data_IF_063646325025
#
_entry.id   IF_063646325025
#
_cell.length_a   1.000
_cell.length_b   1.000
_cell.length_c   1.000
_cell.angle_alpha   90.00
_cell.angle_beta   90.00
_cell.angle_gamma   90.00
#
_symmetry.space_group_name_H-M   'P 1'
#
loop_
_entity.id
_entity.type
_entity.pdbx_description
1 polymer ?
#
# COMPACT_ATOMS: atom_id res chain seq x y z
N UNK A 1 4.08 42.93 -4.91
CA UNK A 1 5.17 41.76 -4.40
C UNK A 1 4.53 40.72 -5.23
N UNK A 2 5.12 40.02 -6.01
CA UNK A 2 4.91 39.02 -6.82
C UNK A 2 5.22 37.82 -5.92
N UNK A 3 4.12 36.58 -5.65
CA UNK A 3 4.67 35.38 -5.38
C UNK A 3 4.88 34.44 -6.53
N UNK A 4 6.35 34.00 -6.10
CA UNK A 4 7.00 33.48 -6.96
C UNK A 4 6.25 32.13 -6.89
N UNK A 5 5.70 31.26 -8.13
CA UNK A 5 5.32 30.00 -8.31
C UNK A 5 6.43 29.27 -8.65
N UNK A 6 7.37 28.21 -7.54
CA UNK A 6 8.21 27.16 -7.88
C UNK A 6 7.82 26.12 -8.62
N UNK A 7 8.48 25.90 -9.57
CA UNK A 7 8.55 24.44 -10.42
C UNK A 7 9.63 23.88 -10.45
N UNK A 8 9.81 23.26 -9.00
CA UNK A 8 11.10 22.14 -9.45
C UNK A 8 10.60 20.72 -10.21
N UNK A 9 11.80 21.34 -11.14
CA UNK A 9 12.00 20.39 -12.50
C UNK A 9 12.31 18.82 -11.90
N UNK A 10 11.74 17.49 -11.89
CA UNK A 10 12.31 16.66 -11.74
C UNK A 10 12.40 15.77 -12.95
N UNK A 11 13.61 15.28 -13.39
CA UNK A 11 14.08 14.63 -14.67
C UNK A 11 12.97 13.53 -14.15
N UNK A 12 12.39 12.91 -15.91
CA UNK A 12 11.72 11.36 -15.87
C UNK A 12 9.91 11.77 -15.47
N UNK A 13 9.31 11.89 -16.54
CA UNK A 13 8.23 11.19 -17.02
C UNK A 13 7.13 12.23 -16.65
N UNK A 14 6.39 12.70 -17.43
CA UNK A 14 4.93 13.37 -17.72
C UNK A 14 4.33 14.69 -17.35
N UNK A 15 4.33 15.27 -18.61
CA UNK A 15 3.80 16.44 -18.22
C UNK A 15 2.40 16.84 -18.41
N UNK A 16 1.79 17.10 -17.13
CA UNK A 16 0.17 17.59 -16.96
C UNK A 16 -0.23 18.26 -17.98
N UNK A 17 -1.01 18.31 -19.22
CA UNK A 17 -1.03 18.72 -20.77
C UNK A 17 -2.15 19.87 -20.02
N UNK A 18 -2.99 20.01 -19.29
CA UNK A 18 -3.59 21.19 -18.19
C UNK A 18 -3.11 22.22 -17.87
N UNK A 19 -1.43 22.15 -17.68
CA UNK A 19 -0.55 23.07 -17.12
C UNK A 19 0.55 23.79 -18.06
N UNK A 20 1.23 22.68 -19.27
CA UNK A 20 1.95 23.61 -20.57
C UNK A 20 1.77 24.99 -20.35
N UNK A 21 0.11 25.48 -20.47
CA UNK A 21 0.30 27.12 -20.74
C UNK A 21 -0.09 27.98 -19.41
N UNK A 22 0.95 28.96 -19.22
CA UNK A 22 0.93 29.66 -17.93
C UNK A 22 -0.27 29.86 -17.29
N UNK A 23 -1.41 30.36 -18.82
CA UNK A 23 -2.79 30.55 -17.58
C UNK A 23 -3.47 30.40 -19.71
N UNK A 24 -4.98 30.56 -18.88
CA UNK A 24 -6.30 30.48 -20.04
C UNK A 24 -6.30 31.81 -21.10
N UNK A 25 -5.57 32.91 -20.69
CA UNK A 25 -4.93 33.66 -21.46
C UNK A 25 -4.20 33.91 -22.67
N UNK A 26 -2.97 32.90 -22.02
CA UNK A 26 -1.70 32.40 -22.70
C UNK A 26 -1.89 32.06 -24.20
N UNK A 27 -1.15 33.06 -25.24
CA UNK A 27 -1.16 32.58 -26.35
C UNK A 27 0.19 32.91 -26.99
N UNK A 28 1.05 31.05 -27.18
CA UNK A 28 2.09 31.35 -27.57
C UNK A 28 3.12 30.27 -27.59
N UNK A 29 4.03 29.83 -27.88
CA UNK A 29 5.23 28.66 -28.16
C UNK A 29 5.90 28.47 -26.96
N UNK A 30 5.80 26.98 -26.80
CA UNK A 30 6.44 26.58 -25.59
C UNK A 30 7.68 25.75 -26.06
N UNK A 31 8.78 25.78 -25.54
CA UNK A 31 9.27 24.10 -26.11
C UNK A 31 8.71 22.55 -25.48
N UNK A 32 8.92 21.95 -25.63
CA UNK A 32 8.71 20.65 -25.91
C UNK A 32 9.83 19.54 -25.10
N UNK A 33 9.67 19.38 -23.54
CA UNK A 33 10.90 19.07 -23.01
C UNK A 33 11.66 17.21 -23.44
N UNK A 34 10.78 16.99 -23.89
CA UNK A 34 11.18 15.28 -24.90
C UNK A 34 12.04 15.53 -25.96
N UNK A 35 11.16 16.59 -27.07
CA UNK A 35 11.82 16.65 -28.32
C UNK A 35 12.27 17.94 -28.88
N UNK A 36 13.41 18.00 -28.93
CA UNK A 36 14.28 19.07 -29.55
C UNK A 36 13.18 19.37 -31.13
N UNK A 37 12.83 18.56 -31.48
CA UNK A 37 11.95 19.08 -32.73
C UNK A 37 10.61 19.36 -32.71
N UNK A 38 10.17 19.44 -31.45
CA UNK A 38 8.77 19.64 -31.22
C UNK A 38 8.85 20.80 -30.04
N UNK A 39 7.49 21.54 -30.39
CA UNK A 39 7.05 22.83 -29.38
C UNK A 39 5.70 22.39 -29.19
N UNK A 40 5.01 22.79 -28.23
CA UNK A 40 3.60 23.48 -27.76
C UNK A 40 3.23 24.77 -28.20
N UNK A 41 1.85 24.52 -29.20
CA UNK A 41 1.19 25.76 -29.48
C UNK A 41 0.15 26.28 -28.61
N UNK A 42 -0.29 26.92 -27.52
CA UNK A 42 -1.00 27.87 -26.82
C UNK A 42 -1.82 28.42 -27.30
N UNK A 43 -3.11 28.06 -27.23
CA UNK A 43 -4.39 28.39 -27.55
C UNK A 43 -5.52 28.69 -26.52
N UNK A 44 -5.55 29.67 -26.05
CA UNK A 44 -6.83 29.90 -25.26
C UNK A 44 -6.58 28.89 -23.80
N UNK A 45 -5.43 28.44 -23.46
CA UNK A 45 -5.26 27.78 -22.25
C UNK A 45 -4.83 26.29 -22.29
N UNK A 46 -5.17 26.18 -24.05
CA UNK A 46 -5.15 24.77 -24.73
C UNK A 46 -3.84 24.05 -25.54
N UNK A 47 -2.88 23.69 -24.90
CA UNK A 47 -1.52 23.35 -25.10
C UNK A 47 -2.06 22.30 -27.00
N UNK A 48 -1.23 22.45 -28.00
CA UNK A 48 -1.74 21.29 -29.07
C UNK A 48 0.08 21.28 -29.38
N UNK A 49 0.38 20.04 -29.28
CA UNK A 49 1.80 19.70 -29.85
C UNK A 49 1.88 20.11 -31.32
N UNK A 50 2.97 20.49 -31.93
CA UNK A 50 3.31 21.01 -33.49
C UNK A 50 4.88 20.13 -33.31
N UNK A 51 5.32 20.41 -35.08
CA UNK A 51 6.26 19.67 -35.12
C UNK A 51 7.09 20.41 -35.80
N UNK A 52 9.08 21.08 -35.71
CA UNK A 52 9.23 21.23 -36.88
C UNK A 52 9.73 20.86 -38.29
N UNK A 53 9.59 21.58 -39.27
CA UNK A 53 10.19 20.77 -40.44
C UNK A 53 11.57 19.56 -40.38
N UNK A 54 11.68 18.97 -41.12
CA UNK A 54 12.87 18.40 -41.33
C UNK A 54 14.09 18.92 -41.62
N UNK A 55 14.95 18.70 -40.89
CA UNK A 55 16.11 19.70 -40.63
C UNK A 55 16.09 20.65 -40.22
N UNK A 56 14.63 20.92 -39.06
CA UNK A 56 14.85 21.97 -38.08
C UNK A 56 15.19 21.35 -36.51
N UNK A 57 15.24 22.47 -35.48
CA UNK A 57 15.22 22.01 -34.49
C UNK A 57 13.95 23.49 -33.46
N UNK A 58 13.62 22.98 -32.45
CA UNK A 58 12.74 24.39 -31.83
C UNK A 58 13.48 24.89 -31.03
N UNK A 59 13.63 26.61 -30.67
CA UNK A 59 14.81 27.18 -30.09
C UNK A 59 13.69 28.01 -28.95
N UNK A 60 13.80 28.53 -27.71
CA UNK A 60 12.73 29.13 -27.06
C UNK A 60 13.23 30.21 -27.44
N UNK A 61 11.65 31.24 -28.26
CA UNK A 61 11.91 32.20 -28.44
C UNK A 61 12.05 32.88 -29.48
N UNK A 62 12.87 31.58 -30.38
CA UNK A 62 13.59 32.03 -32.50
C UNK A 62 12.54 30.82 -33.06
N UNK A 63 11.64 29.94 -32.75
CA UNK A 63 10.91 29.42 -33.34
C UNK A 63 11.51 28.02 -33.70
N UNK A 64 11.20 27.73 -35.22
CA UNK A 64 11.88 26.58 -35.97
C UNK A 64 13.44 26.90 -36.42
N UNK A 65 14.93 26.85 -35.79
CA UNK A 65 15.89 27.14 -36.52
C UNK A 65 16.44 25.97 -36.79
N UNK A 66 17.61 26.20 -37.98
CA UNK A 66 18.14 25.05 -39.03
C UNK A 66 19.07 24.17 -38.10
N UNK A 67 18.65 22.99 -38.28
CA UNK A 67 19.71 21.99 -37.61
C UNK A 67 21.27 21.28 -38.07
N UNK A 68 21.88 22.53 -38.66
CA UNK A 68 22.94 22.38 -39.39
C UNK A 68 24.02 21.16 -39.17
N UNK A 69 23.99 21.24 -37.78
CA UNK A 69 25.11 20.29 -37.39
C UNK A 69 24.54 19.25 -36.62
N UNK A 70 22.90 18.62 -36.76
CA UNK A 70 22.14 17.74 -36.78
C UNK A 70 22.12 17.19 -34.97
N UNK A 71 22.29 18.44 -33.88
CA UNK A 71 22.29 18.15 -32.89
C UNK A 71 21.31 17.78 -32.04
N UNK A 72 20.01 17.72 -32.52
CA UNK A 72 18.80 17.07 -32.60
C UNK A 72 18.35 16.02 -33.21
N UNK A 73 18.83 15.07 -32.54
CA UNK A 73 18.42 13.41 -33.04
C UNK A 73 17.07 12.80 -32.81
N UNK A 74 16.25 13.64 -32.11
CA UNK A 74 14.88 13.23 -31.41
C UNK A 74 13.69 13.18 -32.36
N UNK A 75 13.21 12.27 -32.49
CA UNK A 75 12.17 11.54 -33.41
C UNK A 75 10.55 12.93 -33.10
N UNK A 76 10.13 13.79 -34.13
CA UNK A 76 8.98 14.63 -33.98
C UNK A 76 7.67 13.55 -33.37
N UNK A 77 7.33 13.25 -32.94
CA UNK A 77 6.22 12.67 -32.50
C UNK A 77 5.06 13.32 -31.91
N UNK A 78 4.02 13.96 -32.92
CA UNK A 78 2.83 14.72 -32.09
C UNK A 78 2.40 13.94 -31.44
N UNK A 79 1.60 14.25 -30.00
CA UNK A 79 0.92 13.71 -29.09
C UNK A 79 -0.14 14.28 -29.38
N UNK A 80 -1.07 12.79 -30.25
CA UNK A 80 -2.53 13.26 -30.26
C UNK A 80 -3.24 13.46 -28.99
N UNK A 81 -3.85 14.34 -28.56
CA UNK A 81 -4.68 15.43 -27.07
C UNK A 81 -6.06 14.64 -27.59
N UNK A 82 -5.75 13.07 -27.10
CA UNK A 82 -6.72 12.87 -26.73
C UNK A 82 -7.43 13.20 -25.43
N UNK A 83 -8.55 14.64 -26.15
CA UNK A 83 -9.15 14.20 -24.82
C UNK A 83 -9.81 13.69 -23.84
N UNK A 84 -9.15 13.89 -22.74
CA UNK A 84 -9.54 13.46 -21.13
C UNK A 84 -10.16 13.88 -20.85
N UNK A 85 -11.29 13.07 -20.09
CA UNK A 85 -12.44 13.40 -19.36
C UNK A 85 -11.72 14.51 -18.12
N UNK A 86 -12.74 15.26 -17.72
CA UNK A 86 -11.93 16.24 -16.42
C UNK A 86 -12.27 15.09 -15.31
N UNK A 87 -10.96 14.66 -14.75
CA UNK A 87 -10.58 13.71 -13.90
C UNK A 87 -10.89 14.47 -12.62
N UNK A 88 -12.17 13.61 -12.05
CA UNK A 88 -12.52 14.21 -10.53
C UNK A 88 -11.19 14.07 -9.33
N UNK A 89 -9.87 13.55 -9.68
CA UNK A 89 -8.47 13.35 -8.98
C UNK A 89 -7.72 14.30 -9.26
N UNK A 90 -6.56 14.95 -8.78
CA UNK A 90 -5.77 15.52 -9.32
C UNK A 90 -3.86 15.18 -8.53
N UNK A 91 -3.26 15.32 -9.43
CA UNK A 91 -1.84 15.51 -8.22
C UNK A 91 -1.88 15.86 -7.20
N UNK A 92 -1.27 15.15 -6.49
CA UNK A 92 -1.05 15.71 -4.82
C UNK A 92 0.53 16.38 -4.86
N UNK A 93 0.72 17.75 -4.10
CA UNK A 93 1.82 17.87 -3.79
C UNK A 93 2.67 17.29 -3.15
N UNK A 94 2.48 16.39 -2.60
CA UNK A 94 2.72 15.20 -1.54
C UNK A 94 3.97 14.52 -2.32
N UNK A 95 3.72 14.10 -4.03
CA UNK A 95 4.33 12.79 -4.20
C UNK A 95 3.36 12.01 -4.91
N UNK A 96 4.16 11.87 -6.00
CA UNK A 96 3.17 10.79 -7.00
C UNK A 96 2.52 9.61 -6.76
N UNK A 97 2.78 9.23 -5.39
CA UNK A 97 2.41 7.84 -5.00
C UNK A 97 0.97 8.64 -4.20
N UNK A 98 0.55 10.04 -4.19
CA UNK A 98 -0.24 10.84 -3.66
C UNK A 98 -1.22 11.47 -4.70
N UNK A 99 -2.72 11.15 -4.61
CA UNK A 99 -3.50 12.39 -5.33
C UNK A 99 -4.76 13.12 -4.79
N UNK A 100 -5.29 14.33 -5.01
CA UNK A 100 -5.70 15.14 -4.46
C UNK A 100 -7.62 14.75 -4.78
N UNK A 101 -8.45 15.57 -3.67
CA UNK A 101 -9.99 14.51 -4.06
C UNK A 101 -10.49 15.82 -3.90
N UNK A 102 -11.46 15.91 -4.47
CA UNK A 102 -12.53 17.58 -3.65
C UNK A 102 -12.95 16.88 -3.23
N UNK A 103 -13.23 17.55 -1.68
CA UNK A 103 -14.08 17.00 -0.74
C UNK A 103 -14.75 18.12 -0.07
N UNK A 104 -16.10 18.52 -0.43
CA UNK A 104 -16.48 19.76 0.20
C UNK A 104 -16.39 21.29 -0.17
N UNK A 105 -15.25 21.12 -0.92
CA UNK A 105 -14.59 22.38 -1.42
C UNK A 105 -12.99 22.84 -1.36
N UNK A 106 -12.68 21.67 -0.67
CA UNK A 106 -11.30 21.61 -0.45
C UNK A 106 -10.13 19.96 -0.91
N UNK A 107 -9.51 20.78 -1.87
CA UNK A 107 -8.44 18.87 -2.14
C UNK A 107 -7.48 18.70 -0.96
N UNK A 108 -8.06 17.44 -0.64
CA UNK A 108 -7.78 16.34 0.36
C UNK A 108 -6.76 15.33 -0.35
N UNK A 109 -5.42 15.39 0.33
CA UNK A 109 -4.48 14.61 -0.28
C UNK A 109 -4.72 13.09 0.14
N UNK A 110 -4.69 12.26 -0.85
CA UNK A 110 -4.84 10.60 -0.02
C UNK A 110 -3.97 9.93 -0.66
N UNK A 111 -3.31 8.72 -0.13
CA UNK A 111 -2.05 8.06 -0.87
C UNK A 111 -2.73 6.86 -1.98
N UNK A 112 -1.94 6.68 -2.87
CA UNK A 112 -2.09 5.67 -3.70
C UNK A 112 -1.87 4.41 -3.46
N UNK A 113 -2.15 3.61 -3.81
CA UNK A 113 -2.22 2.19 -3.43
C UNK A 113 -0.58 1.41 -3.18
N UNK A 114 -0.33 0.39 -2.36
CA UNK A 114 1.62 0.59 -2.90
C UNK A 114 1.56 0.17 -4.36
N UNK A 115 2.73 0.16 -4.86
CA UNK A 115 3.65 0.05 -6.09
C UNK A 115 2.54 0.90 -7.34
N UNK A 116 1.65 1.65 -6.98
CA UNK A 116 0.98 2.56 -7.81
C UNK A 116 1.45 4.05 -7.63
N UNK A 117 0.71 4.58 -8.60
CA UNK A 117 0.92 5.95 -8.93
C UNK A 117 0.14 6.94 -9.44
N UNK A 118 -0.58 7.67 -9.00
CA UNK A 118 -1.72 8.77 -9.76
C UNK A 118 -1.19 8.70 -11.06
N UNK A 119 -2.16 8.13 -11.95
CA UNK A 119 -1.58 8.60 -13.57
C UNK A 119 -3.32 9.51 -13.54
N UNK A 120 -2.49 10.86 -14.39
CA UNK A 120 -3.50 11.90 -14.97
C UNK A 120 -4.41 10.78 -16.06
N UNK A 121 -3.42 10.29 -16.40
CA UNK A 121 -3.90 9.74 -17.77
C UNK A 121 -5.09 8.69 -17.91
N UNK A 122 -5.08 7.79 -16.62
CA UNK A 122 -6.08 6.87 -16.61
C UNK A 122 -6.86 7.64 -15.46
N UNK A 123 -6.89 8.89 -14.87
CA UNK A 123 -7.73 9.50 -13.64
C UNK A 123 -7.50 8.60 -12.45
N UNK A 124 -6.42 7.62 -12.03
CA UNK A 124 -6.73 6.81 -11.14
C UNK A 124 -5.29 6.33 -10.46
N UNK A 125 -5.14 5.98 -9.60
CA UNK A 125 -3.61 4.84 -9.39
C UNK A 125 -3.45 4.32 -10.08
N UNK A 126 -2.09 3.84 -10.74
CA UNK A 126 -1.90 2.63 -11.58
C UNK A 126 -0.45 1.92 -11.14
N UNK A 127 -0.13 0.67 -11.66
CA UNK A 127 1.14 0.45 -10.97
C UNK A 127 2.06 0.76 -12.20
N UNK A 128 3.17 1.13 -11.55
CA UNK A 128 4.57 1.46 -11.67
C UNK A 128 5.28 0.50 -12.98
N UNK A 129 4.07 0.28 -14.40
CA UNK A 129 5.03 -0.66 -15.29
C UNK A 129 6.37 -0.09 -15.77
N UNK A 130 7.82 -0.75 -15.66
CA UNK A 130 8.71 0.00 -15.98
C UNK A 130 10.21 -0.27 -15.31
N UNK A 131 10.46 -1.25 -15.26
CA UNK A 131 11.86 -1.41 -14.39
C UNK A 131 12.29 -3.15 -14.70
N UNK A 132 12.73 -3.83 -15.54
CA UNK A 132 13.59 -4.47 -15.81
C UNK A 132 14.56 -4.79 -14.29
N UNK A 133 14.46 -4.77 -12.84
CA UNK A 133 14.66 -5.40 -11.95
C UNK A 133 14.04 -6.17 -11.59
N UNK A 134 15.24 -7.13 -10.82
CA UNK A 134 14.44 -8.72 -9.90
C UNK A 134 13.26 -7.87 -8.87
N UNK A 135 12.29 -7.71 -9.05
CA UNK A 135 10.88 -7.15 -7.66
C UNK A 135 11.40 -7.97 -6.71
N UNK A 136 12.40 -7.70 -6.05
CA UNK A 136 12.59 -8.27 -4.04
C UNK A 136 11.47 -7.69 -3.53
N UNK A 137 10.99 -8.69 -3.23
CA UNK A 137 9.68 -8.61 -2.44
C UNK A 137 9.70 -7.93 -1.32
N UNK A 138 9.19 -6.53 -0.67
CA UNK A 138 9.37 -5.93 0.46
C UNK A 138 8.10 -5.76 1.42
N UNK A 139 7.99 -5.85 2.86
CA UNK A 139 7.22 -5.77 3.38
C UNK A 139 6.17 -4.40 3.03
N UNK A 140 4.84 -4.63 3.09
CA UNK A 140 4.05 -3.50 3.05
C UNK A 140 3.84 -2.91 4.88
N UNK A 141 4.03 -3.92 6.02
CA UNK A 141 3.81 -3.25 7.03
C UNK A 141 5.43 -3.95 7.26
N UNK A 142 6.42 -2.88 8.21
CA UNK A 142 7.44 -3.97 8.91
C UNK A 142 7.87 -3.57 10.40
N UNK A 143 7.21 -4.13 11.62
CA UNK A 143 7.04 -4.12 12.67
C UNK A 143 8.67 -4.42 13.60
N UNK A 144 9.81 -3.96 13.52
CA UNK A 144 10.76 -4.90 14.83
C UNK A 144 10.96 -4.93 16.07
N UNK A 145 9.96 -4.02 16.46
CA UNK A 145 9.27 -3.92 18.08
C UNK A 145 10.93 -3.22 18.30
N UNK A 146 11.68 -2.49 18.00
CA UNK A 146 12.88 -1.50 18.29
C UNK A 146 12.53 -0.54 19.18
N UNK A 147 13.71 0.09 19.68
CA UNK A 147 12.89 1.20 21.12
C UNK A 147 12.50 2.48 20.13
N UNK A 148 12.28 2.86 19.32
CA UNK A 148 11.49 3.50 18.13
C UNK A 148 10.25 3.63 18.13
N UNK A 149 9.81 1.74 17.89
CA UNK A 149 8.17 1.63 17.27
C UNK A 149 8.10 2.03 16.27
N UNK A 150 8.29 2.17 15.27
CA UNK A 150 8.39 2.88 13.88
C UNK A 150 8.43 1.65 12.99
N UNK A 151 7.59 1.61 12.11
CA UNK A 151 7.26 1.12 10.91
C UNK A 151 8.41 1.51 9.71
N UNK A 152 9.39 0.51 9.91
CA UNK A 152 9.95 0.53 8.66
C UNK A 152 10.00 -0.13 7.15
N UNK A 153 8.92 -0.41 7.25
CA UNK A 153 8.17 -0.04 6.03
C UNK A 153 8.00 1.57 5.45
N UNK A 154 8.13 1.81 4.74
CA UNK A 154 8.22 2.99 3.68
C UNK A 154 6.95 3.98 3.94
N UNK A 155 6.07 3.40 5.45
CA UNK A 155 4.66 3.58 5.75
C UNK A 155 5.11 4.53 7.11
N UNK A 156 4.42 5.92 7.17
CA UNK A 156 4.30 6.22 8.46
C UNK A 156 2.97 6.75 8.69
N UNK A 157 2.13 5.87 9.65
CA UNK A 157 0.99 5.86 10.33
C UNK A 157 0.70 4.77 11.02
N UNK A 158 1.42 4.58 11.82
CA UNK A 158 0.85 3.18 12.70
C UNK A 158 0.58 4.23 14.25
N UNK A 159 -0.49 3.72 14.72
CA UNK A 159 -1.14 3.73 16.00
C UNK A 159 -0.66 2.84 17.31
N UNK A 160 -0.27 3.00 18.27
CA UNK A 160 0.47 2.78 19.04
C UNK A 160 0.39 2.80 20.64
N UNK A 161 -0.65 2.11 21.37
CA UNK A 161 -1.27 2.23 22.78
C UNK A 161 -0.82 0.96 23.89
N UNK A 162 -0.58 1.56 24.70
CA UNK A 162 -0.04 0.49 25.81
C UNK A 162 1.38 -0.58 25.24
N UNK A 163 1.96 -0.74 24.00
CA UNK A 163 2.87 -1.40 24.11
C UNK A 163 4.33 -1.01 24.60
N UNK A 164 4.85 -1.58 25.65
CA UNK A 164 6.14 -1.50 26.04
C UNK A 164 7.54 -2.15 25.35
N UNK A 165 8.78 -1.35 25.22
CA UNK A 165 10.10 -2.04 24.65
C UNK A 165 10.88 -2.37 26.12
N UNK A 166 10.70 -4.08 25.77
CA UNK A 166 11.60 -4.65 27.39
C UNK A 166 13.18 -5.12 27.01
N UNK A 167 13.57 -4.75 25.77
CA UNK A 167 14.96 -5.21 25.39
C UNK A 167 15.07 -5.95 24.14
N UNK A 168 15.99 -5.88 23.51
CA UNK A 168 16.63 -7.05 22.60
C UNK A 168 15.76 -7.24 21.48
N UNK A 169 15.16 -5.52 21.21
CA UNK A 169 14.32 -5.58 20.14
C UNK A 169 13.15 -6.19 19.88
N UNK A 170 12.15 -7.02 21.40
CA UNK A 170 10.99 -6.92 21.74
C UNK A 170 10.03 -5.86 22.46
N UNK A 171 8.76 -6.19 22.65
CA UNK A 171 7.54 -5.31 23.18
C UNK A 171 6.75 -5.95 23.55
N UNK A 172 6.60 -5.59 24.81
CA UNK A 172 5.30 -6.13 26.04
C UNK A 172 4.30 -5.83 25.46
N UNK A 173 3.04 -6.35 25.70
CA UNK A 173 1.75 -6.38 25.15
C UNK A 173 0.80 -7.07 26.37
N UNK A 174 0.18 -6.36 27.00
CA UNK A 174 -0.59 -6.43 28.83
C UNK A 174 -2.31 -6.75 28.12
N UNK A 175 -2.69 -7.49 27.37
CA UNK A 175 -3.80 -7.18 26.82
C UNK A 175 -4.92 -6.41 26.64
N UNK A 176 -4.48 -5.01 26.70
CA UNK A 176 -4.85 -3.76 26.20
C UNK A 176 -4.17 -3.15 25.04
N UNK A 177 -2.87 -3.55 25.21
CA UNK A 177 -1.94 -2.98 24.53
C UNK A 177 -2.11 -3.28 22.81
N UNK A 178 -2.09 -2.12 21.80
CA UNK A 178 -2.33 -2.59 20.45
C UNK A 178 -1.88 -1.89 19.69
N UNK A 179 -1.22 -2.18 18.46
CA UNK A 179 -0.50 -1.61 17.02
C UNK A 179 -1.76 -1.24 15.97
N UNK A 180 -2.02 -0.58 15.17
CA UNK A 180 -3.02 -0.30 14.55
C UNK A 180 -2.55 0.58 13.50
N UNK A 181 -2.40 -0.23 11.88
CA UNK A 181 -2.41 0.40 10.70
C UNK A 181 -3.34 0.28 9.89
N UNK A 182 -3.48 1.68 9.47
CA UNK A 182 -4.74 1.89 8.56
C UNK A 182 -4.75 1.32 7.04
N UNK A 183 -3.13 0.92 6.64
CA UNK A 183 -2.75 0.90 5.16
C UNK A 183 -3.52 -0.25 4.80
N UNK A 184 -4.19 -1.22 5.77
CA UNK A 184 -4.99 -2.10 5.42
C UNK A 184 -6.78 -2.06 5.37
N UNK A 185 -7.04 -1.28 5.80
CA UNK A 185 -8.30 -0.39 6.20
C UNK A 185 -8.52 -0.05 4.86
N UNK A 186 -9.87 -0.91 4.33
CA UNK A 186 -11.04 -0.34 3.10
C UNK A 186 -9.94 -0.93 1.91
N UNK A 187 -8.94 -1.52 2.24
CA UNK A 187 -7.80 -1.98 0.93
C UNK A 187 -8.38 -3.04 0.43
N UNK A 188 -7.96 -3.29 -0.86
CA UNK A 188 -8.15 -4.78 -1.53
C UNK A 188 -6.83 -5.31 -1.35
N UNK A 189 -6.67 -6.39 -0.69
CA UNK A 189 -4.83 -7.17 -0.34
C UNK A 189 -4.95 -7.85 -1.50
N UNK A 190 -5.84 -8.34 -2.06
CA UNK A 190 -4.85 -8.87 -3.20
C UNK A 190 -5.12 -10.67 -3.07
N UNK A 191 -4.47 -11.41 -4.31
CA UNK A 191 -4.61 -12.62 -4.30
C UNK A 191 -3.32 -13.74 -3.70
N UNK A 192 -2.32 -12.90 -3.57
CA UNK A 192 -1.19 -13.30 -2.56
C UNK A 192 -0.56 -11.89 -1.19
N UNK A 193 -0.93 -12.57 -0.03
CA UNK A 193 -0.63 -12.01 1.29
C UNK A 193 0.05 -13.19 1.97
N UNK A 194 1.45 -12.50 2.69
CA UNK A 194 1.89 -13.61 3.55
C UNK A 194 2.08 -12.49 5.14
N UNK A 195 1.68 -12.64 5.89
CA UNK A 195 1.66 -12.19 7.30
C UNK A 195 2.71 -13.02 8.08
N UNK A 196 3.84 -12.53 8.38
CA UNK A 196 4.97 -12.95 9.35
C UNK A 196 4.52 -12.65 10.95
N UNK A 197 4.50 -13.43 12.53
CA UNK A 197 4.83 -13.32 13.33
C UNK A 197 5.02 -14.09 14.33
N UNK A 198 6.45 -13.31 14.90
CA UNK A 198 7.23 -14.03 15.74
C UNK A 198 6.94 -13.50 17.41
N UNK A 199 6.28 -14.23 18.37
CA UNK A 199 5.56 -14.29 19.28
C UNK A 199 6.02 -15.39 20.11
N UNK A 200 6.16 -14.89 21.50
CA UNK A 200 5.81 -15.51 23.15
C UNK A 200 4.52 -15.30 23.69
N UNK A 201 3.56 -15.96 24.02
CA UNK A 201 2.28 -16.38 24.37
C UNK A 201 2.86 -16.27 26.10
N UNK A 202 2.16 -15.14 26.51
CA UNK A 202 2.48 -15.33 28.07
C UNK A 202 0.60 -15.09 29.09
N UNK A 203 1.03 -15.81 30.73
CA UNK A 203 -0.30 -15.22 31.20
C UNK A 203 -1.30 -16.52 30.43
N UNK A 204 -1.93 -17.01 31.83
CA UNK A 204 -3.01 -18.04 31.60
C UNK A 204 -4.26 -17.37 30.98
N UNK A 205 -4.31 -16.27 29.97
CA UNK A 205 -5.59 -15.73 29.73
C UNK A 205 -6.51 -16.49 28.67
N UNK A 206 -7.91 -16.25 28.49
CA UNK A 206 -8.40 -16.80 27.58
C UNK A 206 -7.97 -16.56 25.91
N UNK A 207 -9.27 -16.98 25.15
CA UNK A 207 -8.62 -16.54 23.70
C UNK A 207 -7.88 -15.06 23.71
N UNK A 208 -7.16 -15.40 22.84
CA UNK A 208 -6.38 -13.40 22.75
C UNK A 208 -6.18 -13.86 21.13
N UNK A 209 -5.84 -11.92 20.78
CA UNK A 209 -5.63 -12.07 19.14
C UNK A 209 -4.16 -11.65 19.40
N UNK A 210 -3.81 -12.42 17.85
CA UNK A 210 -2.35 -11.88 17.74
C UNK A 210 -2.14 -10.44 16.42
N UNK A 211 -2.94 -11.16 15.62
CA UNK A 211 -3.37 -9.99 14.20
C UNK A 211 -4.80 -10.47 13.67
N UNK A 212 -5.17 -9.32 13.36
CA UNK A 212 -6.51 -9.34 12.53
C UNK A 212 -7.30 -7.89 12.09
N UNK A 213 -7.97 -7.82 10.96
CA UNK A 213 -8.37 -6.71 10.39
C UNK A 213 -9.71 -6.71 10.54
N UNK A 214 -10.50 -6.79 11.59
CA UNK A 214 -11.49 -6.15 12.06
C UNK A 214 -12.33 -4.84 12.90
N UNK A 215 -13.20 -4.22 13.09
CA UNK A 215 -13.59 -3.30 13.65
C UNK A 215 -14.60 -3.96 14.53
N UNK A 216 -15.73 -2.90 15.20
CA UNK A 216 -16.18 -3.38 16.36
C UNK A 216 -17.55 -2.64 16.03
N UNK A 217 -18.11 -2.35 14.89
CA UNK A 217 -18.86 -1.52 14.29
C UNK A 217 -20.01 -2.46 14.59
N UNK A 218 -21.83 -1.97 14.02
CA UNK A 218 -22.69 -2.80 13.98
C UNK A 218 -22.61 -3.62 12.75
N UNK A 219 -21.93 -3.22 12.44
CA UNK A 219 -22.06 -3.07 10.36
C UNK A 219 -20.33 -4.07 10.26
N UNK A 220 -19.81 -4.30 10.88
CA UNK A 220 -18.51 -4.83 11.25
C UNK A 220 -18.51 -6.83 10.92
N UNK A 221 -18.26 -7.67 9.60
CA UNK A 221 -18.51 -8.31 9.48
C UNK A 221 -17.42 -9.89 9.86
N UNK A 222 -16.60 -9.17 10.97
CA UNK A 222 -15.12 -10.02 11.49
C UNK A 222 -14.40 -9.56 10.30
N UNK A 223 -13.05 -10.60 11.35
CA UNK A 223 -11.63 -10.27 10.10
C UNK A 223 -11.99 -11.12 8.51
N UNK A 224 -11.20 -10.33 8.25
CA UNK A 224 -10.78 -11.84 6.30
C UNK A 224 -9.36 -12.20 6.68
N UNK A 225 -8.60 -11.45 7.60
CA UNK A 225 -7.31 -11.71 7.92
C UNK A 225 -6.98 -11.98 9.52
N UNK A 226 -6.90 -13.56 10.29
CA UNK A 226 -6.95 -13.99 11.56
C UNK A 226 -5.72 -14.50 11.93
N UNK A 227 -4.94 -13.80 12.81
CA UNK A 227 -4.13 -14.78 13.71
C UNK A 227 -4.20 -14.86 14.94
N UNK A 228 -4.82 -15.92 16.23
CA UNK A 228 -4.82 -15.70 17.15
C UNK A 228 -4.68 -16.86 17.81
N UNK A 229 -5.13 -16.74 19.74
CA UNK A 229 -4.65 -17.85 21.04
C UNK A 229 -6.04 -18.28 20.98
N UNK A 230 -5.81 -19.84 21.35
CA UNK A 230 -7.04 -20.17 22.43
C UNK A 230 -5.93 -21.12 23.18
N UNK A 231 -6.27 -20.95 24.30
CA UNK A 231 -6.38 -21.54 25.59
C UNK A 231 -7.37 -22.68 26.07
N UNK A 232 -8.37 -22.83 25.53
CA UNK A 232 -9.42 -23.94 25.74
C UNK A 232 -9.56 -24.97 26.45
N UNK A 233 -10.34 -25.44 27.75
CA UNK A 233 -10.25 -26.39 28.28
C UNK A 233 -9.90 -27.56 27.76
N UNK A 234 -8.49 -28.10 27.64
CA UNK A 234 -8.44 -29.13 26.94
C UNK A 234 -6.95 -29.35 26.60
N UNK A 235 -6.18 -28.16 26.36
CA UNK A 235 -4.90 -28.19 25.41
C UNK A 235 -4.02 -28.69 26.54
N UNK A 236 -3.91 -28.61 28.11
CA UNK A 236 -3.29 -29.09 29.07
C UNK A 236 -2.20 -27.75 29.38
N UNK A 237 -0.73 -27.94 28.91
CA UNK A 237 0.59 -27.00 28.77
C UNK A 237 0.61 -26.67 27.21
N UNK A 238 -0.21 -26.82 26.46
CA UNK A 238 -0.50 -26.85 25.17
C UNK A 238 -0.92 -25.26 24.56
N UNK A 239 -0.92 -24.69 23.62
CA UNK A 239 -1.21 -23.39 23.05
C UNK A 239 -1.84 -23.71 21.68
N UNK A 240 -3.10 -23.11 21.29
CA UNK A 240 -3.66 -23.47 20.04
C UNK A 240 -3.56 -21.94 19.56
N UNK A 241 -2.70 -22.10 18.34
CA UNK A 241 -2.94 -20.96 17.35
C UNK A 241 -3.64 -21.30 16.12
N UNK A 242 -4.81 -20.08 16.70
CA UNK A 242 -5.95 -20.83 15.13
C UNK A 242 -5.77 -19.18 14.01
N UNK A 243 -5.75 -19.70 12.84
CA UNK A 243 -5.36 -19.09 11.16
C UNK A 243 -6.77 -18.66 11.09
N UNK A 244 -7.41 -17.69 10.00
CA UNK A 244 -8.33 -17.87 9.68
C UNK A 244 -7.95 -16.51 8.60
N UNK A 245 -8.87 -17.37 7.13
CA UNK A 245 -8.98 -16.53 6.51
C UNK A 245 -10.69 -16.44 5.91
N UNK A 246 -10.81 -15.14 4.79
CA UNK A 246 -12.36 -15.35 4.64
C UNK A 246 -12.05 -14.42 3.06
N UNK A 247 -12.01 -15.13 1.92
CA UNK A 247 -12.17 -14.76 0.44
C UNK A 247 -13.51 -13.86 -0.07
N UNK A 248 -13.07 -13.56 -0.98
CA UNK A 248 -14.23 -12.44 -1.68
C UNK A 248 -15.54 -13.36 -2.01
N UNK A 249 -16.59 -13.28 -1.17
CA UNK A 249 -17.69 -13.66 -1.65
C UNK A 249 -18.56 -14.03 -0.16
N UNK A 250 -19.59 -15.08 -0.07
CA UNK A 250 -20.11 -14.87 1.51
C UNK A 250 -19.00 -15.01 2.44
N UNK A 251 -19.32 -14.84 3.97
CA UNK A 251 -18.64 -14.97 5.01
C UNK A 251 -18.44 -16.22 4.89
N UNK A 252 -17.19 -16.90 4.62
CA UNK A 252 -17.48 -18.11 5.52
C UNK A 252 -15.84 -18.22 5.81
N UNK A 253 -15.57 -18.47 6.98
CA UNK A 253 -13.77 -18.51 8.03
C UNK A 253 -13.31 -19.91 7.78
N UNK A 254 -12.30 -20.24 6.79
CA UNK A 254 -11.46 -21.22 6.79
C UNK A 254 -10.57 -21.03 8.15
N UNK A 255 -10.38 -22.49 9.11
CA UNK A 255 -9.54 -22.30 9.78
C UNK A 255 -8.33 -23.23 9.33
N UNK A 256 -7.21 -22.71 10.19
CA UNK A 256 -6.14 -23.88 10.32
C UNK A 256 -5.84 -23.47 11.64
N UNK A 257 -5.64 -24.85 12.91
CA UNK A 257 -5.33 -24.83 13.85
C UNK A 257 -4.03 -25.55 14.06
N UNK A 258 -3.24 -24.96 15.18
CA UNK A 258 -1.73 -25.50 15.26
C UNK A 258 -1.76 -26.07 17.00
N UNK A 259 -1.18 -26.42 17.23
CA UNK A 259 -0.68 -26.87 18.86
C UNK A 259 0.34 -26.57 19.20
N UNK A 260 1.06 -25.64 20.24
CA UNK A 260 2.63 -25.92 20.35
C UNK A 260 2.89 -25.60 21.77
N UNK A 261 3.94 -25.34 22.29
CA UNK A 261 4.36 -25.46 23.75
C UNK A 261 4.22 -24.41 24.21
N UNK A 262 3.20 -23.83 25.50
CA UNK A 262 3.24 -22.90 25.89
C UNK A 262 4.32 -21.57 26.32
N UNK A 263 4.50 -20.80 26.30
CA UNK A 263 5.51 -19.50 26.66
C UNK A 263 6.89 -20.05 26.21
N UNK A 264 6.75 -20.26 25.00
CA UNK A 264 7.82 -20.57 24.10
C UNK A 264 8.08 -19.63 23.21
N UNK A 265 9.19 -18.42 22.06
CA UNK A 265 9.03 -18.05 21.24
C UNK A 265 8.94 -19.23 19.88
N UNK A 266 8.01 -18.76 19.37
CA UNK A 266 7.19 -19.16 18.45
C UNK A 266 6.84 -18.06 16.82
N UNK A 267 7.39 -18.71 15.39
CA UNK A 267 7.01 -18.04 14.37
C UNK A 267 5.78 -18.46 13.54
N UNK A 268 4.94 -17.93 13.35
CA UNK A 268 3.95 -17.60 12.56
C UNK A 268 3.91 -17.36 11.23
N UNK A 269 3.86 -17.93 10.18
CA UNK A 269 3.25 -17.58 8.96
C UNK A 269 2.06 -17.85 8.12
N UNK A 270 1.36 -16.66 8.04
CA UNK A 270 -0.35 -16.98 7.39
C UNK A 270 0.04 -17.03 5.69
N UNK A 271 -0.11 -17.81 4.70
CA UNK A 271 0.07 -17.40 3.46
C UNK A 271 -1.45 -17.75 2.68
N UNK A 272 -1.47 -16.46 2.14
CA UNK A 272 -2.83 -17.21 0.91
C UNK A 272 -2.56 -16.84 -0.77
N UNK A 273 -2.40 -17.33 -1.28
CA UNK A 273 -1.74 -17.19 -2.95
C UNK A 273 -2.32 -17.87 -3.73
N UNK A 274 -2.88 -17.44 -4.56
CA UNK A 274 -3.84 -18.09 -5.73
C UNK A 274 -4.78 -19.19 -5.47
N UNK A 275 -5.41 -18.75 -4.13
CA UNK A 275 -6.58 -19.55 -3.73
C UNK A 275 -6.10 -20.21 -2.13
N UNK A 276 -4.77 -21.10 -2.58
CA UNK A 276 -4.53 -22.07 -1.50
C UNK A 276 -4.11 -20.91 -0.21
N UNK A 277 -4.63 -21.56 0.77
CA UNK A 277 -4.32 -21.47 2.75
C UNK A 277 -3.58 -22.24 2.82
N UNK A 278 -2.35 -21.38 3.53
CA UNK A 278 -1.79 -22.26 4.35
C UNK A 278 -1.04 -21.43 5.44
N UNK A 279 -1.12 -22.15 6.64
CA UNK A 279 -0.73 -21.71 8.20
C UNK A 279 0.36 -22.46 8.42
N UNK A 280 1.32 -22.20 9.07
CA UNK A 280 2.79 -22.60 9.64
C UNK A 280 3.07 -22.13 10.66
N UNK A 281 2.84 -22.81 11.78
CA UNK A 281 3.71 -22.47 13.38
C UNK A 281 5.04 -23.49 13.79
N UNK A 282 5.91 -22.59 13.72
CA UNK A 282 7.20 -23.49 13.98
C UNK A 282 7.69 -24.31 12.68
N UNK A 283 7.48 -26.03 13.01
CA UNK A 283 8.01 -26.92 11.89
C UNK A 283 6.15 -27.14 11.07
N UNK A 284 5.41 -26.94 12.35
CA UNK A 284 4.22 -27.81 11.53
C UNK A 284 3.09 -26.90 10.66
N UNK A 285 3.15 -27.59 9.54
CA UNK A 285 1.93 -26.76 8.48
C UNK A 285 1.01 -27.30 8.16
N UNK A 286 0.13 -26.48 8.16
CA UNK A 286 -1.28 -26.93 7.61
C UNK A 286 -1.86 -26.09 6.27
N UNK A 287 -2.81 -26.36 5.73
CA UNK A 287 -3.19 -26.31 4.06
C UNK A 287 -4.10 -26.32 4.06
N UNK A 288 -4.83 -25.77 3.57
CA UNK A 288 -6.32 -25.46 2.66
C UNK A 288 -6.45 -24.91 1.21
N UNK A 289 -7.13 -25.91 0.03
CA UNK A 289 -7.29 -25.48 -0.98
C UNK A 289 -8.62 -24.51 -0.57
N UNK A 290 -8.88 -23.87 -1.13
CA UNK A 290 -9.80 -22.76 -1.55
C UNK A 290 -10.21 -22.25 -2.72
N UNK A 291 -11.60 -21.90 -2.70
CA UNK A 291 -11.62 -21.18 -4.07
C UNK A 291 -11.29 -20.08 -4.49
N UNK A 292 -10.51 -20.08 -6.04
CA UNK A 292 -9.88 -18.46 -6.29
C UNK A 292 -10.75 -17.49 -5.85
N UNK A 293 -10.06 -16.47 -5.41
CA UNK A 293 -10.38 -15.68 -5.30
C UNK A 293 -9.40 -14.39 -4.40
N UNK A 294 -9.33 -13.04 -4.44
CA UNK A 294 -8.60 -12.41 -3.31
C UNK A 294 -9.53 -12.26 -1.85
N UNK A 295 -8.41 -11.83 -1.39
CA UNK A 295 -9.07 -11.94 0.33
C UNK A 295 -10.11 -10.83 0.62
N UNK A 296 -10.93 -10.90 1.25
CA UNK A 296 -12.26 -10.20 1.24
C UNK A 296 -11.66 -8.61 2.21
N UNK A 297 -12.26 -7.70 1.53
CA UNK A 297 -11.96 -6.73 1.75
C UNK A 297 -12.67 -6.26 3.31
N UNK A 298 -12.34 -5.63 4.51
CA UNK A 298 -12.82 -5.20 5.43
C UNK A 298 -12.34 -3.70 5.50
N UNK A 299 -12.98 -2.99 6.19
CA UNK A 299 -13.13 -1.72 6.95
C UNK A 299 -12.38 -1.44 7.67
N UNK A 300 -11.89 -2.40 8.98
CA UNK A 300 -11.17 -2.60 9.83
C UNK A 300 -9.81 -2.25 9.26
N UNK A 301 -8.97 -1.32 10.25
CA UNK A 301 -7.39 -1.28 10.39
C UNK A 301 -7.02 -2.62 10.60
N UNK A 302 -5.62 -3.22 10.02
CA UNK A 302 -4.85 -3.84 10.73
C UNK A 302 -4.08 -3.78 12.16
N UNK A 303 -5.37 -5.05 13.02
CA UNK A 303 -4.34 -4.68 14.49
C UNK A 303 -3.85 -5.49 15.22
N UNK A 304 -2.97 -5.12 15.45
CA UNK A 304 -2.23 -5.94 15.96
C UNK A 304 -1.78 -6.15 17.58
N UNK A 305 -2.15 -7.43 18.54
CA UNK A 305 -2.37 -7.11 19.50
C UNK A 305 -3.60 -7.01 20.57
N UNK A 306 -4.72 -6.08 19.49
CA UNK A 306 -5.12 -5.12 20.25
C UNK A 306 -6.67 -6.33 19.97
N UNK A 307 -8.14 -6.57 21.08
CA UNK A 307 -9.25 -6.81 20.80
C UNK A 307 -10.04 -7.20 19.43
N UNK A 308 -10.33 -8.09 19.74
CA UNK A 308 -11.53 -8.51 18.06
C UNK A 308 -13.00 -8.98 18.81
N UNK A 309 -13.57 -8.07 18.69
CA UNK A 309 -14.81 -7.95 18.94
C UNK A 309 -15.62 -9.34 18.80
N UNK A 310 -15.59 -9.98 17.42
CA UNK A 310 -16.56 -11.13 17.04
C UNK A 310 -15.33 -11.79 16.23
N UNK A 311 -15.31 -12.97 16.06
CA UNK A 311 -15.28 -13.80 15.14
C UNK A 311 -15.93 -15.07 14.68
N UNK A 312 -17.01 -15.18 14.00
CA UNK A 312 -18.49 -16.50 14.10
C UNK A 312 -18.77 -15.63 15.70
N UNK A 313 -19.55 -16.51 16.71
CA UNK A 313 -19.79 -16.32 17.94
C UNK A 313 -18.56 -15.79 18.87
N UNK A 314 -16.97 -16.42 18.47
CA UNK A 314 -16.02 -15.95 19.26
C UNK A 314 -15.80 -14.54 19.48
N UNK A 315 -15.03 -13.82 20.82
CA UNK A 315 -14.85 -13.39 20.86
C UNK A 315 -13.04 -12.94 21.90
N UNK A 316 -12.44 -12.26 21.41
CA UNK A 316 -10.65 -12.66 21.39
C UNK A 316 -10.83 -11.26 22.54
N UNK A 317 -9.35 -12.00 23.60
CA UNK A 317 -9.31 -10.33 24.36
C UNK A 317 -7.66 -10.17 23.72
N UNK A 318 -7.48 -9.05 23.74
CA UNK A 318 -5.85 -8.36 23.40
C UNK A 318 -4.99 -9.22 24.10
N UNK A 319 -3.49 -9.37 23.19
CA UNK A 319 -2.45 -10.56 23.25
C UNK A 319 -2.00 -10.09 24.72
N UNK A 320 -1.48 -11.08 25.42
CA UNK A 320 -0.78 -10.91 26.74
C UNK A 320 0.52 -11.79 26.51
N UNK A 321 1.63 -11.26 26.08
CA UNK A 321 3.28 -11.95 26.07
C UNK A 321 4.03 -10.67 25.05
N UNK A 322 4.87 -11.42 24.46
CA UNK A 322 5.70 -10.61 23.47
C UNK A 322 5.67 -10.69 22.38
N UNK A 323 5.90 -9.65 21.30
CA UNK A 323 6.39 -9.88 19.86
C UNK A 323 7.58 -8.96 19.92
N UNK A 324 8.06 -10.07 18.94
CA UNK A 324 9.34 -9.55 18.44
C UNK A 324 9.22 -9.03 17.24
N UNK A 325 8.65 -9.92 16.24
CA UNK A 325 8.25 -9.17 14.76
C UNK A 325 7.22 -9.28 14.25
N UNK A 326 6.83 -8.93 13.48
CA UNK A 326 5.16 -8.34 12.60
C UNK A 326 5.72 -7.90 11.12
N UNK A 327 5.65 -9.01 9.97
CA UNK A 327 5.59 -8.32 9.00
C UNK A 327 4.41 -8.92 7.88
N UNK A 328 4.11 -7.96 7.02
CA UNK A 328 3.27 -8.23 6.13
C UNK A 328 3.34 -7.77 4.81
N UNK A 329 3.16 -8.63 3.47
CA UNK A 329 3.70 -8.14 2.23
C UNK A 329 2.12 -8.90 1.36
N UNK A 330 1.96 -8.17 -0.02
CA UNK A 330 1.35 -8.79 -0.24
C UNK A 330 2.05 -9.30 -1.59
N UNK A 331 2.87 -9.62 -1.46
CA UNK A 331 4.19 -10.49 -2.51
C UNK A 331 4.80 -11.34 -2.17
N UNK A 332 4.97 -12.39 -2.33
CA UNK A 332 5.92 -13.95 -2.33
C UNK A 332 7.56 -13.27 -1.29
N UNK A 333 7.91 -12.92 -0.32
CA UNK A 333 8.92 -13.31 0.39
C UNK A 333 10.26 -13.96 0.01
N UNK A 334 11.17 -13.32 -0.23
CA UNK A 334 12.24 -14.01 -0.41
C UNK A 334 13.11 -15.07 0.66
N UNK A 335 13.04 -16.21 0.89
CA UNK A 335 12.82 -17.38 1.16
C UNK A 335 12.01 -18.06 1.51
N UNK A 336 10.89 -17.71 1.31
CA UNK A 336 9.23 -18.86 1.87
C UNK A 336 8.77 -19.41 0.29
#
# INVERSE_FOLDING_TARGET
MTKANSCIIYKWINVCISVVCPDKSFVGHLQYDISCKAYFECHHGKAQSQCCSKGFRYEINKGCVPDDLNVCTDPCRPVEVLGHAECHFRHSAKGEEWYEEMINGDWIPRPCGMGTYYSPKECTCVYKHGGTGIKVCKPDLYLPFNSLFEDLSLNKGIQIEGVKYIGDGTAHFNGQSFVLSNIFANAEWGGDVHIYVRFKAEGDGGMQTLVHNSGCGKEDLGPSVFIGLDRGQGYGKNLNVKFSVVPTGPIHYSFINKTIPDHTFEEAWFRFSDGDFEATVSSEKGYLEMKSGNIARRHGAINIGGNLCRIGNDAFSGFIGILDEVKIYRCRPPGV
#
